data_IF_725327361615
#
_entry.id   IF_725327361615
#
_cell.length_a   1.000
_cell.length_b   1.000
_cell.length_c   1.000
_cell.angle_alpha   90.00
_cell.angle_beta   90.00
_cell.angle_gamma   90.00
#
_symmetry.space_group_name_H-M   'P 1'
#
loop_
_entity.id
_entity.type
_entity.pdbx_description
1 polymer ?
#
# COMPACT_ATOMS: atom_id res chain seq x y z
N UNK A 1 -13.90 -30.57 13.47
CA UNK A 1 -13.76 -29.46 12.69
C UNK A 1 -12.88 -29.02 13.80
N UNK A 2 -11.64 -28.35 13.77
CA UNK A 2 -10.15 -27.88 14.59
C UNK A 2 -10.66 -26.54 14.47
N UNK A 3 -9.64 -26.27 15.56
CA UNK A 3 -9.46 -24.50 15.55
C UNK A 3 -9.13 -23.95 14.52
N UNK A 4 -8.18 -24.76 13.72
CA UNK A 4 -7.48 -24.52 12.54
C UNK A 4 -8.58 -24.34 11.01
N UNK A 5 -9.35 -25.10 11.10
CA UNK A 5 -10.35 -24.79 9.86
C UNK A 5 -11.08 -24.11 10.31
N UNK A 6 -11.38 -23.46 11.40
CA UNK A 6 -12.27 -21.82 11.50
C UNK A 6 -11.62 -21.24 11.15
N UNK A 7 -10.21 -20.43 11.56
CA UNK A 7 -9.46 -19.77 11.37
C UNK A 7 -9.15 -19.80 9.82
N UNK A 8 -9.11 -20.73 8.96
CA UNK A 8 -8.66 -20.82 7.75
C UNK A 8 -9.88 -20.36 7.17
N UNK A 9 -11.06 -20.65 7.53
CA UNK A 9 -12.43 -20.14 6.84
C UNK A 9 -12.38 -19.09 6.98
N UNK A 10 -12.18 -18.26 8.46
CA UNK A 10 -12.38 -17.00 8.60
C UNK A 10 -11.32 -16.15 8.00
N UNK A 11 -10.46 -16.41 7.67
CA UNK A 11 -8.91 -15.57 7.13
C UNK A 11 -9.57 -16.07 5.11
N UNK A 12 -10.12 -16.92 4.67
CA UNK A 12 -10.96 -16.95 3.39
C UNK A 12 -12.35 -15.97 3.40
N UNK A 13 -12.89 -15.39 4.03
CA UNK A 13 -13.67 -14.23 4.07
C UNK A 13 -13.33 -13.07 4.44
N UNK A 14 -12.23 -12.94 5.37
CA UNK A 14 -12.26 -11.39 5.66
C UNK A 14 -10.59 -10.84 5.08
N UNK A 15 -10.16 -12.03 3.92
CA UNK A 15 -9.22 -11.44 2.86
C UNK A 15 -9.84 -10.31 1.51
N UNK A 16 -11.32 -10.81 0.84
CA UNK A 16 -11.90 -10.42 -0.06
C UNK A 16 -12.76 -8.90 0.56
N UNK A 17 -13.05 -9.21 1.79
CA UNK A 17 -13.48 -8.05 2.12
C UNK A 17 -12.85 -6.97 2.89
N UNK A 18 -11.73 -7.10 3.52
CA UNK A 18 -10.69 -6.43 3.43
C UNK A 18 -9.77 -5.78 2.27
N UNK A 19 -10.30 -6.70 1.05
CA UNK A 19 -9.64 -6.14 -0.04
C UNK A 19 -10.42 -5.18 -1.05
N UNK A 20 -11.82 -5.79 -1.26
CA UNK A 20 -13.09 -4.92 -0.89
C UNK A 20 -13.13 -3.25 -0.41
N UNK A 21 -12.97 -3.45 0.68
CA UNK A 21 -12.50 -2.27 1.34
C UNK A 21 -11.28 -1.29 0.92
N UNK A 22 -10.20 -1.99 0.69
CA UNK A 22 -8.88 -0.99 0.64
C UNK A 22 -9.59 -0.31 -1.11
N UNK A 23 -9.76 -1.18 -1.85
CA UNK A 23 -9.90 -0.72 -3.36
C UNK A 23 -10.92 0.50 -3.53
N UNK A 24 -12.53 0.42 -2.04
CA UNK A 24 -13.24 1.64 -1.94
C UNK A 24 -12.51 2.63 -1.21
N UNK A 25 -11.40 2.62 -0.92
CA UNK A 25 -10.97 3.37 0.23
C UNK A 25 -9.68 4.07 -1.08
N UNK A 26 -9.06 3.16 -1.89
CA UNK A 26 -8.30 4.19 -2.86
C UNK A 26 -9.09 4.31 -4.38
N UNK A 27 -10.46 4.03 -4.51
CA UNK A 27 -11.38 4.93 -5.17
C UNK A 27 -11.77 6.31 -4.39
N UNK A 28 -12.15 6.37 -3.53
CA UNK A 28 -11.81 7.67 -2.84
C UNK A 28 -11.49 8.62 -2.41
N UNK A 29 -10.12 7.94 -2.38
CA UNK A 29 -9.02 8.41 -2.52
C UNK A 29 -8.92 9.87 -3.65
N UNK A 30 -8.64 8.67 -4.95
CA UNK A 30 -8.28 9.36 -6.02
C UNK A 30 -10.04 10.27 -6.61
N UNK A 31 -11.08 9.69 -5.90
CA UNK A 31 -11.99 10.66 -6.08
C UNK A 31 -11.76 11.73 -5.19
N UNK A 32 -11.46 12.14 -4.07
CA UNK A 32 -11.38 13.03 -3.08
C UNK A 32 -10.27 14.02 -3.92
N UNK A 33 -9.00 13.42 -4.49
CA UNK A 33 -8.16 13.85 -5.25
C UNK A 33 -8.51 14.49 -5.98
N UNK A 34 -9.50 14.19 -7.41
CA UNK A 34 -9.65 14.32 -8.30
C UNK A 34 -10.54 15.83 -7.83
N UNK A 35 -11.77 15.47 -7.16
CA UNK A 35 -12.31 17.05 -6.56
C UNK A 35 -11.76 17.84 -5.99
N UNK A 36 -10.65 17.58 -5.74
CA UNK A 36 -9.97 18.76 -5.24
C UNK A 36 -8.86 19.38 -6.41
N UNK A 37 -8.36 18.19 -7.36
CA UNK A 37 -7.46 18.94 -8.40
C UNK A 37 -8.69 19.89 -9.59
N UNK A 38 -10.57 19.85 -8.99
CA UNK A 38 -11.04 20.57 -10.37
C UNK A 38 -11.38 21.46 -9.35
N UNK A 39 -11.10 21.98 -8.04
CA UNK A 39 -11.09 23.59 -7.45
C UNK A 39 -9.83 24.02 -7.66
N UNK A 40 -8.98 23.90 -8.19
CA UNK A 40 -7.32 24.22 -8.77
C UNK A 40 -7.68 24.80 -10.08
N UNK A 41 -7.67 26.27 -9.77
CA UNK A 41 -8.08 27.08 -10.79
C UNK A 41 -6.82 27.46 -11.92
N UNK A 42 -6.06 27.18 -11.44
CA UNK A 42 -4.30 27.36 -11.56
C UNK A 42 -3.87 26.44 -12.86
N UNK A 43 -3.48 26.12 -13.55
CA UNK A 43 -2.78 25.09 -14.36
C UNK A 43 -1.61 23.87 -14.05
N UNK A 44 -0.87 25.55 -13.86
CA UNK A 44 0.53 24.79 -13.16
C UNK A 44 0.40 24.10 -11.35
N UNK A 45 -0.12 24.81 -11.04
CA UNK A 45 -0.89 24.21 -9.69
C UNK A 45 -1.30 22.78 -10.00
N UNK A 46 -1.93 22.22 -10.95
CA UNK A 46 -2.84 20.84 -11.06
C UNK A 46 -1.77 20.04 -11.78
N UNK A 47 -0.80 20.76 -12.39
CA UNK A 47 0.09 19.79 -13.26
C UNK A 47 1.52 19.39 -12.13
N UNK A 48 1.72 20.60 -10.73
CA UNK A 48 2.80 20.15 -10.11
C UNK A 48 1.90 19.50 -8.84
N UNK A 49 0.77 19.23 -8.71
CA UNK A 49 -0.17 18.76 -8.14
C UNK A 49 -0.18 16.60 -8.47
N UNK A 50 -0.27 17.02 -9.39
CA UNK A 50 -0.34 15.44 -10.85
C UNK A 50 1.43 15.20 -10.53
N UNK A 51 2.28 15.93 -10.53
CA UNK A 51 3.76 15.18 -10.63
C UNK A 51 4.07 14.82 -8.79
N UNK A 52 3.14 15.76 -8.27
CA UNK A 52 3.42 15.44 -6.63
C UNK A 52 3.31 13.91 -6.01
N UNK A 53 1.76 13.56 -6.69
CA UNK A 53 0.78 12.36 -6.58
C UNK A 53 1.65 11.14 -7.00
N UNK A 54 2.18 11.58 -8.48
CA UNK A 54 3.11 10.13 -8.93
C UNK A 54 4.41 9.87 -7.80
N UNK A 55 4.98 11.19 -7.93
CA UNK A 55 5.98 10.97 -6.43
C UNK A 55 5.61 10.09 -5.39
N UNK A 56 4.85 10.78 -4.78
CA UNK A 56 4.77 9.72 -4.17
C UNK A 56 3.96 8.54 -3.67
N UNK A 57 3.33 7.80 -5.41
CA UNK A 57 2.93 6.81 -4.92
C UNK A 57 4.31 6.00 -5.24
N UNK A 58 5.59 6.17 -6.32
CA UNK A 58 6.67 5.41 -6.62
C UNK A 58 7.05 5.40 -4.96
N UNK A 59 7.59 6.34 -3.92
CA UNK A 59 8.77 6.81 -3.09
C UNK A 59 6.95 5.24 -1.94
N UNK A 60 6.36 5.35 -1.55
CA UNK A 60 5.63 4.80 -0.98
C UNK A 60 5.82 2.98 -0.88
N UNK A 61 5.43 2.97 -2.81
CA UNK A 61 5.84 1.66 -2.90
C UNK A 61 7.63 1.24 -2.60
N UNK A 62 8.13 1.88 -2.57
CA UNK A 62 9.46 2.01 -2.16
C UNK A 62 9.70 1.63 -0.85
N UNK A 63 8.93 2.88 -0.06
CA UNK A 63 8.99 2.34 1.29
C UNK A 63 8.59 1.31 1.89
N UNK A 64 7.37 0.63 1.35
CA UNK A 64 7.09 -0.56 1.49
C UNK A 64 7.86 -1.56 1.32
N UNK A 65 8.81 -1.98 0.48
CA UNK A 65 9.00 -2.54 -0.17
C UNK A 65 11.09 -2.81 0.86
N UNK A 66 11.60 -1.63 1.09
CA UNK A 66 12.06 -1.13 1.78
C UNK A 66 12.42 -1.72 3.11
N UNK A 67 11.37 -1.50 4.22
CA UNK A 67 10.71 -2.32 4.76
C UNK A 67 10.49 -3.24 4.97
N UNK A 68 9.82 -4.33 3.86
CA UNK A 68 9.53 -5.88 4.17
C UNK A 68 11.01 -6.09 3.74
N UNK A 69 12.10 -5.76 3.33
CA UNK A 69 13.61 -6.34 2.92
C UNK A 69 13.86 -6.09 4.10
N UNK A 70 13.91 -5.01 4.88
CA UNK A 70 15.07 -4.76 5.58
C UNK A 70 14.93 -4.99 7.21
N UNK A 71 13.60 -4.92 7.32
CA UNK A 71 12.92 -5.32 8.83
C UNK A 71 11.82 -6.16 8.93
N UNK A 72 10.59 -6.62 8.14
CA UNK A 72 10.04 -7.44 8.17
C UNK A 72 10.54 -8.89 7.95
N UNK A 73 11.23 -9.09 6.94
CA UNK A 73 11.54 -10.31 6.60
C UNK A 73 12.40 -10.45 7.85
N UNK A 74 13.46 -10.18 8.37
CA UNK A 74 14.31 -10.57 9.51
C UNK A 74 13.29 -10.62 10.47
N UNK A 75 12.24 -9.71 11.02
CA UNK A 75 11.45 -10.14 12.22
C UNK A 75 10.83 -11.54 12.41
N UNK A 76 10.72 -11.80 10.82
CA UNK A 76 9.30 -13.15 10.70
C UNK A 76 10.75 -14.42 10.65
N UNK A 77 12.08 -14.50 10.44
CA UNK A 77 12.40 -15.30 10.76
C UNK A 77 13.30 -15.64 11.93
N UNK A 78 12.69 -14.56 12.91
CA UNK A 78 13.20 -14.51 14.12
C UNK A 78 12.11 -15.02 14.71
N UNK A 79 10.59 -14.83 14.14
CA UNK A 79 9.57 -15.21 15.13
C UNK A 79 9.39 -16.54 14.59
N UNK A 80 9.26 -17.82 16.28
CA UNK A 80 8.48 -19.26 15.64
C UNK A 80 7.69 -19.30 14.92
N UNK A 81 6.54 -18.64 14.61
CA UNK A 81 5.25 -18.57 13.72
C UNK A 81 5.38 -18.13 12.89
N UNK A 82 6.63 -17.45 12.47
CA UNK A 82 6.59 -16.64 10.79
C UNK A 82 5.70 -15.01 11.45
N UNK A 83 5.30 -14.93 12.21
CA UNK A 83 4.01 -14.11 11.94
C UNK A 83 4.72 -12.23 12.88
N UNK A 84 4.61 -11.20 12.31
CA UNK A 84 4.34 -10.31 13.51
C UNK A 84 3.57 -10.12 14.30
N UNK A 85 4.06 -9.53 15.55
CA UNK A 85 3.13 -9.07 16.51
C UNK A 85 2.42 -7.52 16.31
N UNK A 86 1.88 -7.34 16.73
CA UNK A 86 1.33 -5.93 16.77
C UNK A 86 2.21 -4.78 17.28
N UNK A 87 3.31 -4.79 18.18
CA UNK A 87 4.54 -4.20 17.61
C UNK A 87 5.34 -3.95 16.58
N UNK A 88 5.91 -5.12 16.83
CA UNK A 88 6.51 -5.47 15.51
C UNK A 88 5.89 -4.87 13.79
N UNK A 89 4.60 -4.90 14.05
CA UNK A 89 3.92 -4.50 12.28
C UNK A 89 4.23 -2.86 13.09
N UNK A 90 3.38 -2.55 14.07
CA UNK A 90 3.75 -1.17 14.48
C UNK A 90 4.96 -0.21 13.95
N UNK A 91 6.13 -0.92 14.24
CA UNK A 91 7.80 -0.55 13.99
C UNK A 91 7.94 -0.59 12.89
N UNK A 92 7.45 -1.46 11.85
CA UNK A 92 7.49 -1.36 10.05
C UNK A 92 6.68 -0.64 9.35
N UNK A 93 5.74 0.04 10.08
CA UNK A 93 4.81 0.95 9.66
C UNK A 93 5.63 2.76 10.02
N UNK A 94 6.36 2.77 11.22
CA UNK A 94 6.94 3.82 11.88
C UNK A 94 8.14 4.09 10.82
N UNK A 95 8.54 2.66 10.35
CA UNK A 95 9.55 2.80 9.09
C UNK A 95 9.29 2.94 8.19
N UNK A 96 8.41 2.50 7.18
CA UNK A 96 8.22 3.29 6.05
C UNK A 96 7.59 4.82 6.27
N UNK A 97 6.77 5.16 7.10
CA UNK A 97 6.75 6.36 7.14
C UNK A 97 7.91 7.51 7.26
N UNK A 98 8.98 6.95 8.07
CA UNK A 98 10.55 7.99 7.99
C UNK A 98 11.01 7.28 6.42
N UNK A 99 10.76 6.74 5.99
CA UNK A 99 11.74 6.34 4.47
C UNK A 99 10.70 7.48 3.32
N UNK A 100 9.28 7.18 3.89
CA UNK A 100 8.36 8.00 2.78
C UNK A 100 9.03 9.57 2.91
N UNK A 101 8.92 9.94 4.23
CA UNK A 101 9.09 11.46 4.43
C UNK A 101 10.81 12.06 3.91
N UNK A 102 11.47 10.81 4.12
CA UNK A 102 13.07 10.86 4.15
C UNK A 102 13.23 11.35 2.65
N UNK A 103 12.06 10.10 1.34
CA UNK A 103 12.80 10.04 0.05
C UNK A 103 11.65 10.86 -0.97
N UNK A 104 10.74 11.72 -0.73
CA UNK A 104 9.46 12.58 -0.86
C UNK A 104 10.23 14.11 -1.16
N UNK A 105 10.73 14.46 -2.48
CA UNK A 105 11.41 15.71 -2.30
C UNK A 105 10.37 16.67 -1.77
N UNK A 106 11.07 18.29 -1.64
CA UNK A 106 10.60 19.13 -0.55
C UNK A 106 9.29 19.56 -1.75
N UNK A 107 9.15 19.38 -2.70
CA UNK A 107 8.68 20.60 -3.55
C UNK A 107 7.27 19.30 -3.60
N UNK A 108 7.49 18.45 -3.44
CA UNK A 108 6.26 17.33 -3.11
C UNK A 108 5.13 17.46 -2.03
N UNK A 109 6.25 17.68 -0.66
CA UNK A 109 5.52 17.53 0.62
C UNK A 109 4.82 19.15 0.36
N UNK A 110 5.14 19.86 0.42
CA UNK A 110 4.61 20.95 0.11
C UNK A 110 3.43 21.61 -1.29
N UNK A 111 3.85 20.75 -1.76
CA UNK A 111 2.49 20.98 -2.97
C UNK A 111 1.72 19.60 -2.59
N UNK A 112 1.45 18.54 -1.63
CA UNK A 112 0.73 17.79 -0.71
C UNK A 112 0.49 18.37 0.58
N UNK A 113 0.61 18.87 0.75
CA UNK A 113 0.37 19.55 2.13
C UNK A 113 -0.45 20.95 2.01
N UNK A 114 -0.28 21.67 0.89
CA UNK A 114 -1.48 22.73 0.63
C UNK A 114 -2.49 21.93 -0.12
N UNK A 115 -2.47 20.26 -0.58
CA UNK A 115 -3.70 20.06 -1.58
C UNK A 115 -4.54 19.36 -0.35
N UNK A 116 -3.83 18.37 0.32
CA UNK A 116 -4.32 17.19 1.20
C UNK A 116 -4.15 17.81 2.94
N UNK A 117 -3.62 18.43 2.99
CA UNK A 117 -3.37 18.89 4.10
C UNK A 117 -2.17 18.28 5.10
N UNK A 118 -1.79 18.52 6.34
CA UNK A 118 -0.67 17.96 7.06
C UNK A 118 -0.15 16.48 6.52
N UNK A 119 0.97 16.14 5.96
CA UNK A 119 1.13 14.72 5.93
C UNK A 119 0.96 13.84 6.57
N UNK A 120 1.25 14.00 8.24
CA UNK A 120 0.81 12.75 9.20
C UNK A 120 -0.61 12.55 8.74
N UNK A 121 -1.48 13.28 8.62
CA UNK A 121 -3.08 13.42 8.87
C UNK A 121 -3.34 12.12 7.26
N UNK A 122 -3.01 11.80 6.70
CA UNK A 122 -3.14 10.98 5.41
C UNK A 122 -2.00 9.71 5.44
N UNK A 123 -0.65 9.79 5.98
CA UNK A 123 0.36 9.12 5.53
C UNK A 123 -0.44 7.85 5.70
N UNK A 124 -0.44 7.49 7.35
CA UNK A 124 -0.76 6.44 7.93
C UNK A 124 -1.47 5.34 6.96
N UNK A 125 -3.13 6.17 6.22
CA UNK A 125 -3.73 5.15 5.30
C UNK A 125 -3.33 4.93 4.23
N UNK A 126 -2.43 5.98 3.25
CA UNK A 126 -1.65 6.00 2.22
C UNK A 126 -0.81 4.71 2.25
N UNK A 127 0.05 4.58 3.07
CA UNK A 127 1.17 3.77 3.17
C UNK A 127 0.09 2.12 3.71
N UNK A 128 -0.87 2.25 4.40
CA UNK A 128 -1.03 0.90 4.36
C UNK A 128 -2.24 0.10 3.22
N UNK A 129 -2.35 1.49 2.55
CA UNK A 129 -3.12 1.30 0.99
C UNK A 129 -2.09 0.44 0.45
N UNK A 130 -1.18 1.35 0.05
CA UNK A 130 0.51 0.79 -0.41
C UNK A 130 0.81 -0.93 -0.09
N UNK A 131 0.70 -1.08 1.28
CA UNK A 131 0.85 -2.44 1.60
C UNK A 131 -0.07 -3.43 1.16
N UNK A 132 -1.36 -3.34 0.86
CA UNK A 132 -2.76 -3.63 0.52
C UNK A 132 -2.24 -4.41 -1.23
N UNK A 133 -1.66 -3.07 -1.95
CA UNK A 133 -1.62 -3.24 -3.06
C UNK A 133 -0.44 -4.64 -3.41
N UNK A 134 0.93 -4.26 -2.56
CA UNK A 134 1.54 -5.06 -2.17
C UNK A 134 2.01 -6.35 -2.42
N UNK A 135 0.98 -6.51 -1.23
CA UNK A 135 0.19 -8.28 -0.84
C UNK A 135 -0.35 -8.36 -2.00
N UNK A 136 -1.19 -7.93 -2.63
CA UNK A 136 -2.23 -8.89 -3.71
C UNK A 136 -1.28 -8.89 -4.80
N UNK A 137 -0.22 -8.19 -4.99
CA UNK A 137 0.62 -8.08 -6.12
C UNK A 137 1.49 -9.62 -6.47
N UNK A 138 1.74 -10.06 -4.73
CA UNK A 138 2.33 -11.10 -4.47
C UNK A 138 1.87 -12.29 -4.67
N UNK A 139 1.01 -12.22 -4.04
CA UNK A 139 -0.41 -12.99 -3.91
C UNK A 139 -0.45 -13.45 -5.23
N UNK A 140 -0.83 -12.71 -6.54
CA UNK A 140 -1.55 -13.16 -7.46
C UNK A 140 -0.09 -13.66 -8.43
N UNK A 141 0.91 -13.48 -8.16
CA UNK A 141 2.32 -14.19 -8.80
C UNK A 141 2.58 -15.86 -8.47
N UNK A 142 2.42 -14.99 -7.21
CA UNK A 142 1.83 -17.38 -6.30
C UNK A 142 0.90 -17.88 -6.99
N UNK A 143 -0.02 -17.40 -7.21
CA UNK A 143 -1.16 -17.77 -7.97
C UNK A 143 -1.02 -18.38 -9.29
N UNK A 144 -0.51 -17.27 -10.17
CA UNK A 144 -0.17 -17.04 -11.40
C UNK A 144 0.85 -17.92 -12.01
N UNK A 145 2.18 -19.15 -10.87
CA UNK A 145 3.25 -19.83 -10.75
C UNK A 145 2.76 -21.32 -10.55
N UNK A 146 1.44 -21.29 -9.75
CA UNK A 146 0.75 -22.68 -9.22
C UNK A 146 -0.31 -22.80 -10.35
N UNK A 147 -0.58 -21.91 -11.37
CA UNK A 147 -1.96 -22.64 -12.32
C UNK A 147 -0.86 -21.64 -13.61
N UNK A 148 0.31 -22.33 -14.41
CA UNK A 148 0.99 -21.61 -15.56
C UNK A 148 -0.48 -21.75 -16.96
N UNK A 149 -0.68 -20.70 -17.77
CA UNK A 149 -2.03 -21.08 -18.72
C UNK A 149 -1.51 -22.31 -19.44
N UNK A 150 -2.73 -22.90 -19.64
CA UNK A 150 -2.22 -24.28 -20.55
C UNK A 150 -1.73 -23.94 -22.18
N UNK A 151 -0.89 -24.58 -22.50
CA UNK A 151 -0.23 -23.91 -23.55
C UNK A 151 -1.24 -24.19 -24.67
N UNK A 152 -1.96 -23.79 -25.43
CA UNK A 152 -2.53 -23.37 -26.33
C UNK A 152 -2.54 -24.57 -27.47
N UNK A 153 -3.74 -25.54 -27.30
CA UNK A 153 -3.68 -26.50 -28.36
C UNK A 153 -4.01 -25.51 -30.13
N UNK A 154 -2.82 -25.39 -30.41
CA UNK A 154 -2.84 -24.61 -32.03
C UNK A 154 -2.98 -25.83 -32.95
N UNK A 155 -4.69 -25.57 -33.23
CA UNK A 155 -4.61 -26.37 -34.54
C UNK A 155 -4.25 -25.68 -36.33
#
# INVERSE_FOLDING_TARGET
>A
MTWNDIILQLVQYIVPVIGALLVTLLGYLVTYLSKHQQKIKNDILRESLGAAIAEAHIVGRDAILYTQQTLVDKLKEAAEDGKLTKGEAAQALAEAKAYFITHLSARSKDVLAEALGPINDWLDSFLEAKLGEYKGAVQNEVYGLANPPSPGLTD
#
